data_IF_337885511655
#
_entry.id   IF_337885511655
#
_cell.length_a   1.000
_cell.length_b   1.000
_cell.length_c   1.000
_cell.angle_alpha   90.00
_cell.angle_beta   90.00
_cell.angle_gamma   90.00
#
_symmetry.space_group_name_H-M   'P 1'
#
loop_
_entity.id
_entity.type
_entity.pdbx_description
1 polymer ?
#
# COMPACT_ATOMS: atom_id res chain seq x y z
N UNK A 1 -46.84 22.79 -29.42
CA UNK A 1 -46.05 23.43 -27.61
C UNK A 1 -46.61 22.07 -27.13
N UNK A 2 -45.62 20.74 -26.48
CA UNK A 2 -46.21 19.68 -25.93
C UNK A 2 -47.09 20.25 -24.91
N UNK A 3 -48.25 19.41 -24.72
CA UNK A 3 -48.92 19.17 -23.06
C UNK A 3 -47.76 18.19 -22.68
N UNK A 4 -46.91 19.11 -21.98
CA UNK A 4 -46.81 18.16 -20.46
C UNK A 4 -47.81 17.71 -19.60
N UNK A 5 -47.76 16.79 -18.97
CA UNK A 5 -48.74 16.25 -17.87
C UNK A 5 -48.37 17.46 -16.92
N UNK A 6 -49.36 17.40 -15.77
CA UNK A 6 -49.42 18.06 -14.85
C UNK A 6 -47.83 17.39 -13.91
N UNK A 7 -47.44 18.52 -13.35
CA UNK A 7 -46.45 17.85 -12.77
C UNK A 7 -46.69 16.96 -11.45
N UNK A 8 -46.32 15.64 -11.47
CA UNK A 8 -46.56 14.60 -10.19
C UNK A 8 -46.37 16.01 -8.92
N UNK A 9 -47.62 15.68 -8.46
CA UNK A 9 -47.55 16.46 -7.06
C UNK A 9 -46.73 15.50 -5.88
N UNK A 10 -45.65 15.80 -5.92
CA UNK A 10 -44.85 14.99 -4.19
C UNK A 10 -44.54 16.21 -3.17
N UNK A 11 -44.71 15.40 -2.10
CA UNK A 11 -43.94 16.17 -1.31
C UNK A 11 -42.99 15.38 -0.09
N UNK A 12 -42.28 16.19 -0.29
CA UNK A 12 -41.00 15.52 0.36
C UNK A 12 -40.67 15.82 2.16
N UNK A 13 -40.35 14.73 2.53
CA UNK A 13 -40.40 14.36 3.86
C UNK A 13 -39.41 14.45 4.35
N UNK A 14 -38.57 14.81 4.95
CA UNK A 14 -37.26 14.57 5.74
C UNK A 14 -37.76 13.32 6.78
N UNK A 15 -36.83 12.44 6.84
CA UNK A 15 -36.85 11.14 7.71
C UNK A 15 -35.78 11.23 8.53
N UNK A 16 -36.23 10.69 10.28
CA UNK A 16 -35.04 11.23 10.94
C UNK A 16 -34.95 9.45 11.70
N UNK A 17 -34.58 8.54 11.33
CA UNK A 17 -34.22 7.23 11.21
C UNK A 17 -33.19 6.36 10.68
N UNK A 18 -32.97 5.03 11.18
CA UNK A 18 -32.63 4.39 9.85
C UNK A 18 -32.82 4.24 8.67
N UNK A 19 -31.39 3.51 8.08
CA UNK A 19 -31.97 3.28 6.18
C UNK A 19 -33.15 1.89 6.28
N UNK A 20 -32.94 1.28 7.77
CA UNK A 20 -34.00 0.16 7.41
C UNK A 20 -35.52 0.22 7.92
N UNK A 21 -35.71 1.45 8.64
CA UNK A 21 -36.79 1.79 9.12
C UNK A 21 -37.32 2.79 7.91
N UNK A 22 -36.42 3.67 7.43
CA UNK A 22 -36.92 4.75 5.81
C UNK A 22 -37.04 3.60 5.02
N UNK A 23 -36.66 2.27 4.47
CA UNK A 23 -37.26 0.87 3.55
C UNK A 23 -38.27 0.59 4.34
N UNK A 24 -38.68 0.23 5.47
CA UNK A 24 -39.74 -0.44 6.30
C UNK A 24 -40.78 0.37 5.91
N UNK A 25 -40.47 1.38 6.41
CA UNK A 25 -41.74 2.45 6.34
C UNK A 25 -42.17 2.76 4.79
N UNK A 26 -41.59 2.80 3.85
CA UNK A 26 -41.90 2.42 2.14
C UNK A 26 -42.48 0.92 2.16
N UNK A 27 -42.41 -0.11 2.38
CA UNK A 27 -42.70 -1.68 2.25
C UNK A 27 -44.27 -1.45 3.38
N UNK A 28 -44.58 -0.40 4.18
CA UNK A 28 -45.65 -0.38 4.76
C UNK A 28 -46.30 0.41 4.23
N UNK A 29 -46.29 0.79 2.89
CA UNK A 29 -47.16 2.35 2.25
C UNK A 29 -47.20 3.63 3.66
N UNK A 30 -46.74 3.67 4.00
CA UNK A 30 -46.25 4.73 5.00
C UNK A 30 -46.20 6.34 3.79
N UNK A 31 -44.97 6.10 2.84
CA UNK A 31 -44.59 6.61 2.24
C UNK A 31 -44.29 5.86 0.42
N UNK A 32 -44.49 6.55 -0.64
CA UNK A 32 -44.63 5.86 -2.17
C UNK A 32 -43.06 5.16 -1.81
N UNK A 33 -42.57 6.43 -2.06
CA UNK A 33 -40.53 6.18 -2.43
C UNK A 33 -39.99 6.88 -1.07
N UNK A 34 -38.42 6.22 -1.21
CA UNK A 34 -37.53 6.61 -0.39
C UNK A 34 -36.25 7.38 -1.44
N UNK A 35 -36.08 8.69 -1.41
CA UNK A 35 -34.83 8.91 -2.32
C UNK A 35 -33.85 9.47 -1.30
N UNK A 36 -32.55 9.04 -1.38
CA UNK A 36 -31.54 9.21 -0.68
C UNK A 36 -30.62 7.96 -1.13
N UNK A 37 -29.12 8.28 -0.71
CA UNK A 37 -27.92 6.97 -0.29
C UNK A 37 -28.36 5.46 0.14
N UNK A 38 -29.23 5.15 -0.51
CA UNK A 38 -29.38 3.82 -0.01
C UNK A 38 -29.55 2.99 -1.03
N UNK A 39 -28.27 2.19 0.22
CA UNK A 39 -27.84 1.18 -0.64
C UNK A 39 -29.01 -0.35 -0.79
N UNK A 40 -28.41 -1.09 -2.22
CA UNK A 40 -29.33 -1.91 -2.47
C UNK A 40 -28.66 -3.40 -2.24
N UNK A 41 -29.54 -4.01 -0.92
CA UNK A 41 -29.05 -5.19 -0.53
C UNK A 41 -30.15 -6.08 -0.64
N UNK A 42 -29.86 -7.51 -0.55
CA UNK A 42 -30.34 -8.90 -1.16
C UNK A 42 -31.85 -8.52 -0.02
N UNK A 43 -31.48 -8.36 1.18
CA UNK A 43 -32.62 -8.35 2.21
C UNK A 43 -33.47 -7.00 1.99
N UNK A 44 -33.05 -5.86 1.58
CA UNK A 44 -34.48 -5.19 0.97
C UNK A 44 -34.94 -4.84 -0.47
N UNK A 45 -34.08 -5.66 -0.61
CA UNK A 45 -35.08 -6.08 -2.54
C UNK A 45 -36.00 -6.98 -2.33
N UNK A 46 -36.29 -7.77 -0.95
CA UNK A 46 -37.28 -8.52 -0.86
C UNK A 46 -38.49 -8.16 -0.33
N UNK A 47 -38.39 -6.94 0.10
CA UNK A 47 -39.73 -6.01 0.70
C UNK A 47 -39.91 -4.94 -0.26
N UNK A 48 -39.17 -4.46 -0.84
CA UNK A 48 -39.26 -2.90 -1.16
C UNK A 48 -38.28 -3.24 -3.41
N UNK A 49 -39.62 -2.45 -4.25
CA UNK A 49 -38.33 -2.61 -5.66
C UNK A 49 -37.75 -1.32 -5.22
N UNK A 50 -36.47 -1.56 -5.99
CA UNK A 50 -35.01 -0.53 -6.44
C UNK A 50 -35.25 0.06 -7.61
N UNK A 51 -35.05 1.43 -7.80
CA UNK A 51 -34.61 1.91 -9.45
C UNK A 51 -32.89 0.78 -9.84
N UNK A 52 -32.91 1.21 -10.61
CA UNK A 52 -31.40 0.70 -11.29
C UNK A 52 -30.51 1.89 -10.50
N UNK A 53 -29.15 1.16 -9.93
CA UNK A 53 -28.65 1.66 -9.10
C UNK A 53 -27.98 3.30 -9.83
N UNK A 54 -27.59 4.48 -9.60
CA UNK A 54 -27.28 5.50 -9.94
C UNK A 54 -25.82 6.49 -9.40
N UNK A 55 -25.42 5.36 -8.96
CA UNK A 55 -23.61 5.32 -8.05
C UNK A 55 -23.33 3.60 -7.95
N UNK A 56 -22.34 3.08 -8.38
CA UNK A 56 -21.53 1.76 -8.31
C UNK A 56 -21.47 1.98 -6.46
N UNK A 57 -21.38 1.40 -5.90
CA UNK A 57 -20.75 1.08 -4.33
C UNK A 57 -20.00 -0.29 -3.99
N UNK A 58 -19.97 -0.42 -2.82
CA UNK A 58 -18.86 -1.75 -2.53
C UNK A 58 -18.87 -1.23 -0.66
N UNK A 59 -18.49 -2.27 -0.47
CA UNK A 59 -17.79 -2.06 0.91
C UNK A 59 -16.21 -2.38 1.27
N UNK A 60 -15.37 -1.55 0.97
CA UNK A 60 -14.23 -1.66 1.39
C UNK A 60 -13.57 -1.24 2.87
N UNK A 61 -12.08 -1.24 3.12
CA UNK A 61 -11.74 -0.98 4.22
C UNK A 61 -10.83 -0.22 3.77
N UNK A 62 -10.30 0.94 5.31
CA UNK A 62 -9.45 2.37 5.16
C UNK A 62 -8.72 2.42 6.86
N UNK A 63 -7.47 1.73 6.54
CA UNK A 63 -6.63 2.16 6.82
C UNK A 63 -5.51 3.14 7.26
N UNK A 64 -4.66 3.53 8.09
CA UNK A 64 -3.71 4.32 8.41
C UNK A 64 -2.57 3.86 7.23
N UNK A 65 -2.21 4.72 6.90
CA UNK A 65 -0.49 4.71 5.89
C UNK A 65 0.67 4.35 7.16
N UNK A 66 1.24 3.47 7.08
CA UNK A 66 2.53 3.30 7.85
C UNK A 66 3.33 4.16 6.75
N UNK A 67 3.68 5.72 7.06
CA UNK A 67 5.03 6.17 6.20
C UNK A 67 6.28 5.91 7.57
N UNK A 68 7.02 4.75 7.26
CA UNK A 68 8.37 4.66 8.02
C UNK A 68 9.44 5.77 8.49
N UNK A 69 8.94 7.15 8.97
CA UNK A 69 9.84 8.47 8.19
C UNK A 69 11.20 8.47 9.04
N UNK A 70 11.49 7.12 9.48
CA UNK A 70 13.14 6.73 10.13
C UNK A 70 14.14 5.69 9.35
N UNK A 71 13.27 5.11 8.27
CA UNK A 71 14.14 4.13 7.95
C UNK A 71 15.27 4.48 6.76
N UNK A 72 15.49 5.35 6.35
CA UNK A 72 15.94 6.12 5.48
C UNK A 72 17.71 6.04 5.30
N UNK A 73 18.03 6.16 6.95
CA UNK A 73 19.61 5.92 6.81
C UNK A 73 20.23 4.84 6.83
N UNK A 74 19.22 3.54 6.65
CA UNK A 74 20.21 2.60 6.80
C UNK A 74 19.69 1.63 5.25
N UNK A 75 18.94 2.27 4.64
CA UNK A 75 17.97 2.19 3.57
C UNK A 75 18.72 1.27 2.56
N UNK A 76 20.31 2.05 2.28
CA UNK A 76 21.13 1.87 1.38
C UNK A 76 22.15 0.61 1.53
N UNK A 77 21.77 -0.05 2.80
CA UNK A 77 22.28 -1.40 2.71
C UNK A 77 21.80 -2.65 3.09
N UNK A 78 20.66 -2.27 3.03
CA UNK A 78 19.45 -3.65 2.96
C UNK A 78 19.29 -4.25 1.37
N UNK A 79 20.02 -3.52 0.40
CA UNK A 79 19.40 -4.23 -0.76
C UNK A 79 20.30 -5.56 -1.34
N UNK A 80 21.41 -5.61 -0.21
CA UNK A 80 22.60 -6.72 -0.25
C UNK A 80 22.56 -7.63 1.32
N UNK A 81 22.25 -8.79 1.02
CA UNK A 81 22.64 -9.93 2.47
C UNK A 81 23.65 -9.65 2.94
N UNK A 82 24.11 -9.65 4.15
CA UNK A 82 25.08 -9.58 4.65
C UNK A 82 26.11 -10.37 3.67
N UNK A 83 25.93 -11.41 3.62
CA UNK A 83 26.82 -12.61 3.15
C UNK A 83 27.20 -12.32 1.57
N UNK A 84 26.74 -11.47 0.92
CA UNK A 84 26.65 -11.21 -0.60
C UNK A 84 27.81 -9.88 0.01
N UNK A 85 27.61 -9.06 0.58
CA UNK A 85 28.70 -8.15 0.96
C UNK A 85 29.72 -8.56 1.10
N UNK A 86 29.38 -9.67 2.01
CA UNK A 86 30.85 -10.28 2.35
C UNK A 86 31.91 -11.14 1.56
N UNK A 87 31.09 -11.77 0.90
CA UNK A 87 31.23 -12.13 -0.85
C UNK A 87 32.28 -11.28 -1.87
N UNK A 88 31.88 -9.79 -2.27
CA UNK A 88 32.10 -8.79 -2.87
C UNK A 88 33.21 -8.79 -2.22
N UNK A 89 33.92 -8.27 -1.18
CA UNK A 89 34.81 -8.07 -0.12
C UNK A 89 36.25 -9.11 -0.55
N UNK A 90 35.50 -10.05 -0.39
CA UNK A 90 36.64 -11.60 -0.75
C UNK A 90 36.75 -11.30 -2.18
N UNK A 91 35.80 -11.12 -2.78
CA UNK A 91 36.35 -11.65 -4.06
C UNK A 91 36.83 -10.22 -4.80
N UNK A 92 36.90 -9.08 -4.56
CA UNK A 92 37.13 -7.75 -4.51
C UNK A 92 39.21 -8.01 -4.16
N UNK A 93 39.41 -8.25 -2.82
CA UNK A 93 40.59 -8.93 -2.88
C UNK A 93 41.12 -9.75 -3.28
N UNK A 94 40.73 -10.72 -4.27
CA UNK A 94 41.31 -12.17 -4.71
C UNK A 94 41.59 -11.25 -6.12
N UNK A 95 40.58 -10.14 -6.30
CA UNK A 95 40.79 -10.07 -7.98
C UNK A 95 42.05 -9.33 -8.14
N UNK A 96 42.26 -8.38 -6.75
CA UNK A 96 43.39 -7.41 -6.40
C UNK A 96 44.56 -8.41 -6.31
N UNK A 97 44.45 -9.75 -5.75
CA UNK A 97 45.81 -10.52 -5.64
C UNK A 97 46.12 -11.04 -6.71
N UNK A 98 45.21 -11.62 -7.93
CA UNK A 98 45.31 -12.28 -9.25
C UNK A 98 45.95 -11.21 -9.56
N UNK A 99 45.68 -9.69 -10.05
CA UNK A 99 46.25 -8.97 -10.91
C UNK A 99 47.92 -8.64 -10.78
N UNK A 100 48.17 -8.60 -8.80
CA UNK A 100 49.51 -8.30 -8.25
C UNK A 100 50.64 -9.36 -8.84
N UNK A 101 49.83 -10.90 -8.74
CA UNK A 101 50.89 -12.11 -9.29
C UNK A 101 50.70 -12.06 -10.99
N UNK A 102 50.32 -11.30 -11.49
CA UNK A 102 50.13 -11.57 -12.92
C UNK A 102 51.49 -9.97 -13.36
N UNK A 103 51.41 -9.08 -12.53
CA UNK A 103 52.45 -7.72 -12.79
C UNK A 103 53.55 -7.77 -12.05
N UNK A 104 53.71 -8.73 -11.06
CA UNK A 104 54.72 -9.29 -9.99
C UNK A 104 55.88 -9.37 -10.60
N UNK A 105 56.21 -9.93 -11.61
CA UNK A 105 57.38 -10.44 -12.54
C UNK A 105 57.99 -9.41 -13.62
N UNK A 106 56.83 -8.79 -13.87
CA UNK A 106 57.11 -7.99 -15.19
C UNK A 106 57.28 -6.55 -15.20
N UNK A 107 56.96 -5.75 -14.01
CA UNK A 107 56.97 -4.28 -13.33
C UNK A 107 58.07 -4.31 -12.63
N UNK A 108 58.82 -3.31 -13.05
CA UNK A 108 60.01 -2.78 -12.48
C UNK A 108 59.03 -1.84 -10.93
N UNK A 109 58.36 -1.28 -11.14
CA UNK A 109 57.43 -0.10 -10.19
C UNK A 109 56.83 -1.09 -9.44
N UNK A 110 56.53 -2.33 -8.96
CA UNK A 110 56.13 -3.37 -8.11
C UNK A 110 57.27 -4.19 -7.63
N UNK A 111 58.40 -3.94 -7.90
CA UNK A 111 59.67 -3.90 -6.98
C UNK A 111 59.55 -3.22 -6.25
N UNK A 112 59.54 -3.13 -4.68
CA UNK A 112 59.63 -2.66 -3.69
C UNK A 112 59.16 -3.70 -2.44
N UNK A 113 59.25 -2.81 -0.97
CA UNK A 113 58.62 -3.69 0.13
C UNK A 113 57.29 -4.12 0.02
N UNK A 114 57.44 -5.07 0.91
CA UNK A 114 55.98 -6.40 0.36
C UNK A 114 54.51 -5.29 0.76
N UNK A 115 54.78 -4.53 1.75
CA UNK A 115 53.75 -3.89 2.23
C UNK A 115 53.13 -2.92 1.30
N UNK A 116 54.26 -1.72 0.90
CA UNK A 116 53.73 -1.04 -0.46
C UNK A 116 53.37 -1.61 -1.93
N UNK A 117 53.94 -2.89 -2.08
CA UNK A 117 53.20 -3.37 -3.50
C UNK A 117 51.70 -3.77 -3.01
N UNK A 118 51.43 -4.41 -2.01
CA UNK A 118 49.88 -5.06 -1.72
C UNK A 118 49.04 -3.63 -1.50
N UNK A 119 49.82 -2.47 -0.88
CA UNK A 119 48.89 -1.24 -1.13
C UNK A 119 49.17 -0.67 -2.32
N UNK A 120 49.64 -0.58 -3.85
CA UNK A 120 49.76 0.15 -4.62
C UNK A 120 48.43 -1.06 -5.82
N UNK A 121 48.61 -2.24 -5.21
CA UNK A 121 47.81 -3.59 -5.55
C UNK A 121 46.23 -3.10 -5.45
N UNK A 122 46.15 -2.85 -4.13
CA UNK A 122 44.72 -2.57 -3.79
C UNK A 122 44.18 -1.09 -4.46
N UNK A 123 44.82 -0.50 -4.36
CA UNK A 123 45.08 1.22 -4.33
C UNK A 123 44.42 0.98 -6.09
N UNK A 124 45.14 0.15 -7.29
CA UNK A 124 44.95 -0.09 -8.38
C UNK A 124 43.63 -1.02 -8.98
N UNK A 125 43.20 -1.56 -7.66
CA UNK A 125 41.44 -1.98 -7.95
C UNK A 125 40.64 -1.37 -7.27
N UNK A 126 40.70 -0.50 -6.46
CA UNK A 126 40.06 0.30 -6.04
C UNK A 126 39.86 1.82 -7.41
N UNK A 127 41.22 2.40 -8.02
CA UNK A 127 41.31 2.77 -9.09
C UNK A 127 40.08 2.25 -10.04
N UNK A 128 40.02 1.34 -10.10
CA UNK A 128 39.25 0.59 -11.52
C UNK A 128 38.25 0.41 -11.40
N UNK A 129 37.48 0.24 -9.64
CA UNK A 129 36.15 -0.04 -9.60
C UNK A 129 35.33 1.63 -9.48
N UNK A 130 36.49 2.95 -9.25
CA UNK A 130 35.77 4.15 -9.71
C UNK A 130 36.58 4.68 -10.93
N UNK A 131 36.27 3.72 -11.92
CA UNK A 131 37.16 4.13 -13.47
C UNK A 131 38.36 5.45 -13.59
N UNK A 132 38.73 5.67 -12.60
CA UNK A 132 40.05 6.68 -12.23
C UNK A 132 41.18 5.77 -12.84
N UNK A 133 41.78 5.98 -14.28
CA UNK A 133 42.71 5.43 -14.76
C UNK A 133 43.88 6.11 -14.74
N UNK A 134 44.65 5.66 -13.57
CA UNK A 134 45.86 6.15 -12.83
C UNK A 134 47.44 5.62 -13.35
N UNK A 135 47.13 4.24 -13.90
CA UNK A 135 48.40 3.61 -14.21
C UNK A 135 48.73 2.52 -15.50
N UNK A 136 49.27 2.53 -16.11
CA UNK A 136 49.52 1.50 -17.48
C UNK A 136 49.66 0.39 -17.10
N UNK A 137 48.63 -0.55 -17.00
CA UNK A 137 49.37 -2.51 -17.54
C UNK A 137 49.95 -2.90 -18.76
N UNK A 138 51.13 -3.09 -18.24
CA UNK A 138 51.98 -3.82 -19.29
C UNK A 138 51.42 -5.01 -19.61
N UNK A 139 51.01 -6.26 -18.85
CA UNK A 139 50.47 -7.47 -19.32
C UNK A 139 49.08 -7.59 -20.40
N UNK A 140 49.28 -8.25 -21.49
CA UNK A 140 47.45 -8.24 -21.97
C UNK A 140 46.93 -9.38 -21.25
N UNK A 141 47.54 -10.02 -20.31
CA UNK A 141 46.69 -10.98 -18.97
C UNK A 141 45.80 -10.30 -18.58
N UNK A 142 46.88 -9.70 -17.62
CA UNK A 142 46.02 -8.48 -16.93
C UNK A 142 44.94 -7.96 -17.22
N UNK A 143 45.14 -7.30 -18.34
CA UNK A 143 44.00 -6.20 -19.06
C UNK A 143 42.61 -7.10 -19.55
N UNK A 144 42.77 -8.60 -19.75
CA UNK A 144 41.78 -9.13 -19.88
C UNK A 144 40.91 -9.50 -18.41
N UNK A 145 41.61 -10.19 -17.27
CA UNK A 145 41.36 -10.22 -16.16
C UNK A 145 40.76 -8.68 -15.68
N UNK A 146 41.03 -7.24 -15.88
CA UNK A 146 40.27 -6.19 -15.53
C UNK A 146 39.19 -5.87 -16.63
N UNK A 147 39.25 -6.64 -18.03
CA UNK A 147 37.75 -6.21 -18.94
C UNK A 147 36.78 -7.53 -17.55
N UNK A 148 37.01 -8.36 -17.76
CA UNK A 148 36.01 -9.59 -16.88
C UNK A 148 35.54 -8.61 -15.77
N UNK A 149 36.45 -8.42 -14.53
CA UNK A 149 36.23 -8.15 -13.16
C UNK A 149 35.13 -6.71 -13.74
N UNK A 150 35.35 -5.57 -14.55
CA UNK A 150 34.35 -4.85 -14.79
C UNK A 150 33.53 -5.02 -15.03
N UNK A 151 32.88 -6.05 -16.25
CA UNK A 151 32.20 -6.93 -16.43
C UNK A 151 30.90 -7.25 -15.10
N UNK A 152 31.90 -8.13 -13.93
CA UNK A 152 31.78 -8.42 -12.81
C UNK A 152 30.82 -7.42 -11.99
N UNK A 153 31.94 -6.40 -12.08
CA UNK A 153 31.30 -4.67 -11.33
C UNK A 153 29.73 -4.27 -11.87
N UNK A 154 30.00 -4.07 -12.98
CA UNK A 154 28.50 -3.23 -13.65
C UNK A 154 27.53 -4.05 -13.18
N UNK A 155 27.44 -5.63 -13.89
CA UNK A 155 26.17 -6.67 -13.20
C UNK A 155 25.81 -6.34 -11.40
N UNK A 156 26.70 -6.17 -10.36
CA UNK A 156 26.45 -5.50 -9.30
C UNK A 156 25.90 -4.63 -9.27
N UNK A 157 26.54 -3.40 -9.47
CA UNK A 157 25.66 -2.21 -9.78
C UNK A 157 24.57 -1.87 -10.32
N UNK A 158 24.24 -2.59 -11.83
CA UNK A 158 22.76 -3.00 -11.93
C UNK A 158 21.83 -3.53 -11.12
N UNK A 159 22.11 -4.59 -10.66
CA UNK A 159 21.46 -5.54 -9.54
C UNK A 159 21.08 -4.79 -8.43
N UNK A 160 22.02 -4.11 -7.48
CA UNK A 160 21.70 -3.51 -6.17
C UNK A 160 20.91 -2.17 -7.06
N UNK A 161 21.11 -1.55 -8.08
CA UNK A 161 20.01 -0.45 -8.22
C UNK A 161 18.85 -1.03 -8.58
N UNK A 162 18.33 -2.10 -9.18
CA UNK A 162 17.37 -2.37 -9.25
C UNK A 162 16.45 -3.29 -7.89
N UNK A 163 17.42 -3.74 -7.26
CA UNK A 163 17.11 -4.26 -5.80
C UNK A 163 16.43 -3.49 -4.96
N UNK A 164 17.39 -2.23 -4.95
CA UNK A 164 17.36 -0.64 -4.33
C UNK A 164 15.63 -0.06 -4.64
N UNK A 165 15.61 0.00 -6.07
CA UNK A 165 14.19 0.55 -6.26
C UNK A 165 13.26 -0.40 -6.27
N UNK A 166 13.00 -1.37 -6.21
CA UNK A 166 12.42 -2.52 -6.04
C UNK A 166 11.61 -2.58 -3.93
N UNK A 167 12.66 -2.23 -3.34
CA UNK A 167 12.59 -1.96 -2.22
C UNK A 167 11.23 -0.78 -1.34
N UNK A 168 11.91 0.27 -2.81
CA UNK A 168 11.69 1.74 -2.90
C UNK A 168 9.96 1.76 -3.06
N UNK A 169 9.87 1.27 -3.92
CA UNK A 169 8.14 0.88 -4.36
C UNK A 169 7.36 0.06 -3.36
N UNK A 170 8.27 -1.09 -2.94
CA UNK A 170 7.53 -1.86 -2.09
C UNK A 170 7.16 -1.80 -1.04
N UNK A 171 7.59 -0.71 -0.56
CA UNK A 171 7.55 -0.01 1.63
C UNK A 171 6.73 0.59 1.05
N UNK A 172 6.25 1.66 0.33
CA UNK A 172 5.27 2.63 0.21
C UNK A 172 3.58 1.98 -0.18
N UNK A 173 3.47 0.54 -0.25
CA UNK A 173 2.61 -0.20 -0.38
C UNK A 173 2.15 -0.65 1.03
N UNK A 174 2.76 -1.10 2.71
CA UNK A 174 2.26 -2.12 3.18
C UNK A 174 1.38 -1.28 3.96
N UNK A 175 0.43 -1.48 4.12
CA UNK A 175 -0.48 -1.23 5.86
C UNK A 175 -0.55 -2.36 6.72
N UNK A 176 -0.75 -1.82 7.68
CA UNK A 176 -1.09 -2.53 9.24
C UNK A 176 -1.89 -3.98 9.19
N UNK A 177 -2.71 -3.56 8.12
CA UNK A 177 -4.13 -4.62 8.49
C UNK A 177 -4.10 -5.10 6.66
N UNK A 178 -3.52 -5.99 5.84
CA UNK A 178 -3.94 -6.18 4.69
C UNK A 178 -5.00 -6.90 3.75
N UNK A 179 -5.73 -7.57 4.64
CA UNK A 179 -7.04 -8.19 3.98
C UNK A 179 -7.76 -8.31 5.34
N UNK A 180 -9.23 -8.52 4.67
CA UNK A 180 -10.19 -8.49 6.02
C UNK A 180 -10.32 -9.95 6.71
N UNK A 181 -9.38 -10.99 5.74
CA UNK A 181 -9.18 -11.92 7.09
C UNK A 181 -8.13 -12.13 8.09
N UNK A 182 -7.70 -11.01 7.79
CA UNK A 182 -6.37 -11.01 9.13
C UNK A 182 -7.02 -9.99 10.09
N UNK A 183 -8.28 -9.23 10.12
CA UNK A 183 -8.89 -8.40 10.98
C UNK A 183 -9.75 -9.19 11.45
N UNK A 184 -10.15 -10.00 10.82
CA UNK A 184 -11.04 -11.21 11.65
C UNK A 184 -10.41 -12.20 12.49
N UNK A 185 -9.50 -12.71 12.60
CA UNK A 185 -8.21 -13.15 13.10
C UNK A 185 -7.47 -12.33 14.06
N UNK A 186 -6.94 -10.95 13.78
CA UNK A 186 -6.27 -10.20 14.75
C UNK A 186 -6.62 -10.25 16.72
N UNK A 187 -8.44 -9.86 16.20
CA UNK A 187 -9.03 -9.41 17.87
C UNK A 187 -9.14 -8.13 17.96
N UNK A 188 -8.30 -7.18 16.54
CA UNK A 188 -8.71 -5.93 16.96
C UNK A 188 -9.79 -4.95 16.81
N UNK A 189 -10.06 -3.66 17.32
CA UNK A 189 -11.47 -2.82 17.46
C UNK A 189 -11.68 -2.74 15.43
N UNK A 190 -12.93 -2.72 15.29
CA UNK A 190 -13.36 -2.07 13.76
C UNK A 190 -13.96 -0.95 13.59
N UNK A 191 -13.84 -0.30 12.99
CA UNK A 191 -15.04 0.99 13.11
C UNK A 191 -15.77 1.01 11.43
N UNK A 192 -17.08 1.39 11.99
CA UNK A 192 -17.94 1.48 10.92
C UNK A 192 -18.26 2.61 10.98
N UNK A 193 -19.50 3.42 9.77
CA UNK A 193 -21.03 4.03 9.76
C UNK A 193 -21.89 3.98 10.96
N UNK A 194 -22.01 5.03 11.58
CA UNK A 194 -23.19 4.48 12.33
C UNK A 194 -24.28 4.73 11.38
N UNK A 195 -25.87 4.13 11.49
CA UNK A 195 -27.14 3.79 11.30
C UNK A 195 -26.64 3.54 9.70
N UNK A 196 -25.34 2.34 9.39
CA UNK A 196 -24.92 1.54 8.12
C UNK A 196 -25.09 0.40 8.12
N UNK A 197 -25.76 -0.13 6.97
CA UNK A 197 -26.06 -1.62 6.71
C UNK A 197 -24.48 -2.61 7.22
N UNK A 198 -23.48 -1.69 7.17
CA UNK A 198 -22.19 -2.55 7.01
C UNK A 198 -21.67 -2.92 8.47
N UNK A 199 -22.72 -2.41 9.41
CA UNK A 199 -23.06 -3.17 11.08
C UNK A 199 -23.57 -5.24 10.91
N UNK A 200 -24.55 -4.92 10.02
CA UNK A 200 -25.14 -6.12 10.13
C UNK A 200 -24.13 -7.40 9.14
N UNK A 201 -23.69 -6.18 8.11
CA UNK A 201 -22.56 -7.13 7.64
C UNK A 201 -21.29 -7.39 8.01
N UNK A 202 -20.57 -6.70 8.79
CA UNK A 202 -19.48 -7.11 9.71
C UNK A 202 -19.76 -8.43 11.01
N UNK A 203 -21.27 -8.35 11.62
CA UNK A 203 -21.63 -9.70 12.13
C UNK A 203 -21.89 -10.61 11.87
N UNK A 204 -22.62 -10.83 10.10
CA UNK A 204 -22.67 -11.97 9.61
C UNK A 204 -21.42 -12.23 9.29
N UNK A 205 -20.00 -11.65 9.53
CA UNK A 205 -18.59 -11.99 8.81
C UNK A 205 -18.10 -12.52 9.75
N UNK A 206 -18.39 -13.04 11.64
CA UNK A 206 -17.71 -13.40 12.09
C UNK A 206 -16.66 -12.46 12.90
N UNK A 207 -17.55 -11.25 13.02
CA UNK A 207 -16.42 -10.15 13.83
C UNK A 207 -17.77 -9.54 14.91
N UNK A 208 -16.71 -9.97 16.04
CA UNK A 208 -17.66 -9.68 17.38
C UNK A 208 -17.68 -8.27 17.39
N UNK A 209 -19.45 -8.34 18.10
CA UNK A 209 -20.25 -6.74 18.31
C UNK A 209 -19.55 -5.93 19.35
N UNK A 210 -18.64 -6.54 20.43
CA UNK A 210 -17.54 -6.07 21.29
C UNK A 210 -16.35 -5.33 20.82
N UNK A 211 -15.83 -5.66 19.60
CA UNK A 211 -14.96 -5.45 18.72
C UNK A 211 -15.27 -3.69 17.84
N UNK A 212 -16.87 -3.96 17.46
CA UNK A 212 -16.90 -2.77 16.77
C UNK A 212 -17.29 -1.55 17.19
N UNK A 213 -16.73 -0.05 16.67
CA UNK A 213 -17.02 1.31 17.18
C UNK A 213 -17.90 2.10 15.82
N UNK A 214 -18.88 2.57 16.31
CA UNK A 214 -19.46 3.21 15.34
C UNK A 214 -18.90 4.63 15.39
N UNK A 215 -18.92 5.40 13.78
CA UNK A 215 -19.06 6.62 14.09
C UNK A 215 -19.45 7.33 12.91
N UNK A 216 -19.52 8.98 13.19
CA UNK A 216 -20.26 9.63 12.59
C UNK A 216 -19.89 10.66 11.60
N UNK A 217 -18.58 11.40 11.91
CA UNK A 217 -17.75 12.04 10.94
C UNK A 217 -16.38 11.98 10.63
N UNK A 218 -16.00 11.94 9.68
CA UNK A 218 -14.90 12.09 9.13
C UNK A 218 -13.52 12.56 9.57
N UNK A 219 -13.66 13.17 10.70
CA UNK A 219 -12.73 13.82 11.73
C UNK A 219 -12.49 12.38 12.93
N UNK A 220 -13.81 12.06 13.13
CA UNK A 220 -13.62 10.30 13.76
C UNK A 220 -12.95 9.24 13.33
N UNK A 221 -13.23 9.30 11.86
CA UNK A 221 -12.60 8.44 11.21
C UNK A 221 -11.08 7.77 11.82
N UNK A 222 -10.64 9.66 11.38
CA UNK A 222 -9.08 10.01 10.86
C UNK A 222 -8.69 9.62 12.51
N UNK A 223 -9.51 10.24 13.87
CA UNK A 223 -8.59 9.97 15.20
C UNK A 223 -8.39 8.61 15.52
N UNK A 224 -9.89 7.87 15.10
CA UNK A 224 -9.98 6.43 15.71
C UNK A 224 -8.80 5.47 15.12
N UNK A 225 -8.46 5.64 13.70
CA UNK A 225 -7.65 5.64 12.94
C UNK A 225 -6.17 6.04 13.58
N UNK A 226 -5.51 6.76 13.61
CA UNK A 226 -4.68 7.38 14.09
C UNK A 226 -4.04 6.83 15.86
N UNK A 227 -5.44 6.74 16.51
CA UNK A 227 -4.82 6.19 17.81
C UNK A 227 -4.53 4.56 18.06
N UNK A 228 -5.50 4.00 16.55
CA UNK A 228 -5.05 2.42 16.28
C UNK A 228 -5.77 1.96 17.75
N UNK A 229 -6.00 0.12 17.45
CA UNK A 229 -6.74 -0.31 18.01
C UNK A 229 -6.10 -0.25 19.67
N UNK A 230 -5.11 -0.20 19.86
CA UNK A 230 -4.09 -0.75 21.22
C UNK A 230 -4.54 0.68 22.22
N UNK A 231 -5.06 1.84 21.66
CA UNK A 231 -4.44 3.00 22.42
C UNK A 231 -5.96 3.74 22.55
N UNK A 232 -7.39 2.78 22.50
CA UNK A 232 -8.68 3.21 22.64
C UNK A 232 -9.42 3.33 21.07
N UNK A 233 -8.63 3.38 19.83
CA UNK A 233 -9.22 3.74 18.12
C UNK A 233 -9.16 2.38 18.05
N UNK A 234 -9.24 2.23 16.41
CA UNK A 234 -9.43 1.08 15.66
C UNK A 234 -8.63 0.93 14.98
N UNK A 235 -8.47 -0.80 14.28
CA UNK A 235 -7.11 -0.81 13.12
C UNK A 235 -7.42 -0.42 11.96
N UNK A 236 -8.96 -0.80 11.60
CA UNK A 236 -9.21 -0.52 10.61
C UNK A 236 -10.62 0.15 10.10
N UNK A 237 -11.23 0.85 9.12
CA UNK A 237 -12.59 1.41 9.36
C UNK A 237 -13.02 0.73 8.49
N UNK A 238 -14.03 -0.39 8.41
CA UNK A 238 -14.93 -0.49 7.11
C UNK A 238 -15.92 0.16 6.72
N UNK A 239 -16.09 0.54 5.33
CA UNK A 239 -17.50 1.58 5.25
C UNK A 239 -17.74 1.72 3.57
N UNK A 240 -18.51 2.29 2.91
CA UNK A 240 -18.78 1.58 1.57
C UNK A 240 -17.65 2.62 0.91
N UNK A 241 -17.43 2.28 -0.26
CA UNK A 241 -16.21 2.94 -1.38
C UNK A 241 -16.60 4.48 -1.67
N UNK A 242 -18.28 4.95 -1.77
CA UNK A 242 -18.59 6.12 -1.79
C UNK A 242 -18.20 7.58 -0.45
N UNK A 243 -18.29 6.75 0.13
CA UNK A 243 -17.75 7.31 1.73
C UNK A 243 -16.40 7.60 1.90
N UNK A 244 -15.86 6.24 1.84
CA UNK A 244 -14.43 6.16 1.88
C UNK A 244 -13.51 7.01 0.39
N UNK A 245 -13.94 7.16 -0.44
CA UNK A 245 -13.60 7.72 -1.78
C UNK A 245 -14.02 9.20 -1.36
N UNK A 246 -14.97 9.72 -0.59
CA UNK A 246 -14.75 11.19 -0.45
C UNK A 246 -14.39 11.16 0.81
N UNK A 247 -13.92 10.72 2.01
CA UNK A 247 -12.75 11.27 2.96
C UNK A 247 -11.40 11.24 2.26
N UNK A 248 -11.00 10.14 1.35
CA UNK A 248 -9.69 10.47 0.61
C UNK A 248 -9.17 11.13 -0.11
N UNK A 249 -10.52 11.97 -1.37
CA UNK A 249 -10.22 13.23 -1.48
C UNK A 249 -10.50 14.29 -1.17
N UNK A 250 -10.05 14.67 0.71
CA UNK A 250 -10.08 15.53 1.26
C UNK A 250 -8.62 15.54 1.41
N UNK A 251 -7.78 16.80 1.24
CA UNK A 251 -6.28 16.75 0.93
C UNK A 251 -5.76 16.94 2.22
N UNK A 252 -6.55 17.30 3.62
CA UNK A 252 -5.94 16.74 5.23
C UNK A 252 -5.44 15.60 5.28
N UNK A 253 -6.54 14.15 4.47
CA UNK A 253 -6.18 13.06 4.76
C UNK A 253 -5.60 12.10 3.64
N UNK A 254 -5.28 12.53 2.18
CA UNK A 254 -5.02 11.81 1.00
C UNK A 254 -3.56 10.80 1.16
N UNK A 255 -2.88 11.69 2.15
CA UNK A 255 -1.79 10.98 2.50
C UNK A 255 -1.49 10.30 3.65
N UNK A 256 -1.97 10.16 4.83
CA UNK A 256 -1.58 9.75 5.44
C UNK A 256 -2.73 8.11 5.60
N UNK A 257 -4.07 7.64 4.87
CA UNK A 257 -4.48 6.90 4.88
C UNK A 257 -4.98 6.23 3.47
N UNK A 258 -4.82 4.89 3.58
CA UNK A 258 -5.07 4.20 2.59
C UNK A 258 -6.75 3.35 2.34
N UNK A 259 -7.21 3.56 1.12
CA UNK A 259 -8.36 2.42 1.15
C UNK A 259 -7.63 0.71 0.84
N UNK A 260 -7.84 -0.02 1.06
CA UNK A 260 -7.89 -1.51 1.06
C UNK A 260 -8.68 -1.84 -0.34
N UNK A 261 -8.56 -3.32 -0.91
CA UNK A 261 -9.33 -3.78 -2.04
C UNK A 261 -10.75 -3.85 -1.34
N UNK A 262 -12.07 -4.00 -2.47
CA UNK A 262 -13.37 -4.44 -2.03
C UNK A 262 -13.74 -5.55 -1.55
N UNK A 263 -14.30 -5.93 -0.75
CA UNK A 263 -14.30 -6.88 0.42
C UNK A 263 -16.01 -7.47 -0.08
N UNK A 264 -16.83 -6.26 -0.38
CA UNK A 264 -18.03 -7.16 -1.02
C UNK A 264 -18.22 -6.24 -1.69
N UNK A 265 -19.40 -6.31 -3.24
CA UNK A 265 -19.74 -5.82 -4.10
C UNK A 265 -20.94 -5.66 -3.96
N UNK A 266 -21.51 -4.59 -3.69
CA UNK A 266 -23.17 -4.38 -3.80
C UNK A 266 -23.25 -3.34 -5.14
N UNK A 267 -24.32 -3.62 -5.88
CA UNK A 267 -25.33 -3.00 -6.85
C UNK A 267 -24.94 -1.41 -6.68
N UNK A 268 -24.94 -0.93 -5.74
CA UNK A 268 -25.09 0.59 -5.57
C UNK A 268 -26.18 1.11 -4.94
N UNK A 269 -26.17 2.71 -4.86
CA UNK A 269 -27.17 3.22 -4.49
C UNK A 269 -28.07 3.76 -5.47
N UNK A 270 -29.66 3.44 -4.78
CA UNK A 270 -30.63 3.45 -5.48
C UNK A 270 -31.99 4.02 -5.04
N UNK A 271 -33.16 4.15 -5.81
CA UNK A 271 -34.49 5.07 -4.91
C UNK A 271 -34.75 3.66 -4.38
N UNK A 272 -35.90 3.85 -3.41
CA UNK A 272 -36.45 2.68 -3.08
C UNK A 272 -38.30 3.02 -3.68
N UNK A 273 -39.28 2.04 -4.01
CA UNK A 273 -40.65 2.13 -4.58
C UNK A 273 -40.79 1.59 -3.38
N UNK A 274 -42.48 1.30 -3.37
CA UNK A 274 -43.53 0.61 -2.90
C UNK A 274 -43.66 -0.32 -3.94
N UNK A 275 -43.44 -1.44 -3.58
CA UNK A 275 -43.99 -2.68 -4.44
C UNK A 275 -45.11 -3.39 -4.46
N UNK A 276 -45.47 -3.18 -5.63
CA UNK A 276 -47.14 -3.55 -5.66
C UNK A 276 -47.70 -4.80 -6.19
#
# INVERSE_FOLDING_TARGET
MRNLHPRPCYTFSSFNGTYDELVASVSLGVYDSAVGDVTITAERVTTTDFTMPYTQSGVSMLVLAEDEPNTICWTFVKPLNGKLWFATMVFFFYTGFVVWMIELPRNQEYQGSSLRQCSTALYFVFSTLTFSHGHTIRSPLSKIVVVIWCFVVLVLVQSYTASLSSILTAKRLRPWVRNFDQLRHSGDFVGYQDDSFVRSFLLNHNISENRLRSYKTKEQYAEALKNGSKNGGVSAIVDEIPYLTSFLSDNRYGNDFRMLGCIYKTPGFGFVSYST
#
